data_IF_181618499476
#
_entry.id   IF_181618499476
#
_cell.length_a   1.000
_cell.length_b   1.000
_cell.length_c   1.000
_cell.angle_alpha   90.00
_cell.angle_beta   90.00
_cell.angle_gamma   90.00
#
_symmetry.space_group_name_H-M   'P 1'
#
loop_
_entity.id
_entity.type
_entity.pdbx_description
1 polymer ?
#
# COMPACT_ATOMS: atom_id res chain seq x y z
N UNK A 1 15.98 7.41 6.36
CA UNK A 1 14.87 7.60 7.08
C UNK A 1 14.18 8.66 8.07
N UNK A 2 13.77 9.06 7.21
CA UNK A 2 12.77 10.88 8.05
C UNK A 2 11.17 9.78 8.06
N UNK A 3 11.11 10.64 9.47
CA UNK A 3 10.04 9.79 10.01
C UNK A 3 8.41 10.35 9.14
N UNK A 4 7.99 9.70 8.25
CA UNK A 4 5.97 9.87 7.96
C UNK A 4 5.33 10.55 9.20
N UNK A 5 5.80 11.50 9.59
CA UNK A 5 5.30 12.80 10.63
C UNK A 5 4.11 13.74 9.81
N UNK A 6 2.91 13.19 9.50
CA UNK A 6 1.73 14.05 9.39
C UNK A 6 0.50 12.85 9.20
N UNK A 7 -0.55 13.60 10.51
CA UNK A 7 -2.06 13.42 10.60
C UNK A 7 -2.12 12.09 11.32
N UNK A 8 -3.39 12.28 11.77
CA UNK A 8 -4.14 11.24 12.93
C UNK A 8 -5.11 10.83 12.93
N UNK A 9 -5.27 10.10 11.67
CA UNK A 9 -6.17 9.38 11.67
C UNK A 9 -5.61 7.80 10.34
N UNK A 10 -5.77 6.83 11.28
CA UNK A 10 -5.62 5.35 10.72
C UNK A 10 -5.10 5.24 8.95
N UNK A 11 -4.06 5.06 8.52
CA UNK A 11 -3.52 4.78 7.50
C UNK A 11 -3.41 3.85 6.96
N UNK A 12 -4.61 3.82 5.88
CA UNK A 12 -4.81 2.58 5.63
C UNK A 12 -4.36 2.64 3.87
N UNK A 13 -3.38 1.60 3.51
CA UNK A 13 -3.11 1.60 1.87
C UNK A 13 -1.96 1.99 1.68
N UNK A 14 -0.95 1.08 1.50
CA UNK A 14 0.58 1.42 1.00
C UNK A 14 0.04 0.67 -0.68
N UNK A 15 -0.35 1.31 -1.36
CA UNK A 15 -0.88 0.37 -2.83
C UNK A 15 0.80 0.95 -3.68
N UNK A 16 1.58 0.30 -3.82
CA UNK A 16 2.77 0.41 -4.20
C UNK A 16 2.33 -0.01 -5.69
N UNK A 17 1.49 0.74 -6.64
CA UNK A 17 1.94 0.70 -7.92
C UNK A 17 2.65 1.90 -8.42
N UNK A 18 3.90 0.83 -9.38
CA UNK A 18 4.83 1.76 -9.91
C UNK A 18 5.01 2.09 -10.98
N UNK A 19 4.61 3.35 -11.16
CA UNK A 19 4.52 4.43 -12.28
C UNK A 19 2.98 4.59 -12.71
N UNK A 20 2.76 5.97 -12.73
CA UNK A 20 1.41 6.67 -13.46
C UNK A 20 0.27 6.57 -12.46
N UNK A 21 0.02 6.00 -11.27
CA UNK A 21 -1.48 6.00 -10.98
C UNK A 21 -2.43 7.53 -9.64
N UNK A 22 -0.92 8.40 -9.71
CA UNK A 22 -1.43 9.87 -8.91
C UNK A 22 -2.41 10.40 -9.17
N UNK A 23 -2.89 10.69 -10.69
CA UNK A 23 -3.57 11.36 -11.00
C UNK A 23 -5.03 10.59 -11.01
N UNK A 24 -5.21 9.19 -11.33
CA UNK A 24 -6.21 8.43 -10.61
C UNK A 24 -6.99 8.42 -9.07
N UNK A 25 -6.28 8.66 -8.10
CA UNK A 25 -6.34 7.88 -7.16
C UNK A 25 -7.24 9.31 -6.27
N UNK A 26 -7.25 10.48 -7.04
CA UNK A 26 -8.27 11.18 -6.04
C UNK A 26 -9.90 11.36 -7.33
N UNK A 27 -9.55 10.48 -8.51
CA UNK A 27 -11.46 10.10 -8.71
C UNK A 27 -11.78 8.79 -8.39
N UNK A 28 -11.17 8.07 -7.39
CA UNK A 28 -11.28 6.93 -6.67
C UNK A 28 -12.37 7.55 -5.42
N UNK A 29 -11.05 8.26 -4.21
CA UNK A 29 -11.37 8.68 -3.21
C UNK A 29 -10.69 9.44 -2.57
N UNK A 30 -11.18 10.96 -2.14
CA UNK A 30 -10.16 11.94 -1.92
C UNK A 30 -9.20 11.59 -0.46
N UNK A 31 -9.42 10.79 0.16
CA UNK A 31 -8.62 10.41 1.51
C UNK A 31 -7.63 9.18 0.98
N UNK A 32 -7.57 9.05 -0.12
CA UNK A 32 -6.32 8.24 -1.23
C UNK A 32 -5.32 9.17 -1.10
N UNK A 33 -4.11 8.32 -0.46
CA UNK A 33 -2.56 8.75 -1.07
C UNK A 33 -2.04 8.20 -1.42
N UNK A 34 -1.36 8.75 -2.88
CA UNK A 34 -0.34 8.05 -3.84
C UNK A 34 0.98 8.59 -3.38
N UNK A 35 1.96 7.50 -3.25
CA UNK A 35 3.48 7.99 -3.20
C UNK A 35 4.20 7.40 -4.34
N UNK A 36 5.09 8.57 -5.07
CA UNK A 36 6.22 8.07 -5.84
C UNK A 36 7.31 8.56 -5.44
N UNK A 37 8.11 8.17 -6.46
CA UNK A 37 9.63 9.02 -6.28
C UNK A 37 10.85 8.10 -7.26
N UNK A 38 12.13 8.51 -6.74
CA UNK A 38 12.70 7.67 -8.07
C UNK A 38 13.17 6.51 -8.05
N UNK A 39 13.38 6.04 -8.83
CA UNK A 39 14.08 4.11 -8.87
C UNK A 39 14.47 3.87 -7.69
N UNK A 40 15.27 4.12 -6.99
CA UNK A 40 16.05 3.87 -5.32
C UNK A 40 15.18 3.96 -4.37
N UNK A 41 14.22 5.33 -4.55
CA UNK A 41 13.43 5.38 -3.08
C UNK A 41 12.19 3.92 -2.81
N UNK A 42 11.86 4.14 -4.61
CA UNK A 42 10.72 2.96 -4.72
C UNK A 42 11.29 1.64 -4.58
N UNK A 43 12.76 1.31 -5.05
CA UNK A 43 13.16 -0.16 -4.45
C UNK A 43 13.29 -0.19 -3.32
N UNK A 44 13.87 0.56 -2.15
CA UNK A 44 13.94 0.61 -0.18
C UNK A 44 12.57 0.19 -0.19
N UNK A 45 11.75 1.07 -0.95
CA UNK A 45 10.31 0.85 -0.04
C UNK A 45 10.12 -0.72 -0.51
N UNK A 46 9.99 -1.21 -1.66
CA UNK A 46 9.29 -2.34 -2.21
C UNK A 46 10.02 -3.92 -1.47
N UNK A 47 11.69 -3.15 -0.97
CA UNK A 47 12.31 -4.05 -0.02
C UNK A 47 11.81 -4.19 1.35
N UNK A 48 11.63 -3.13 1.57
CA UNK A 48 10.64 -2.66 3.09
C UNK A 48 9.71 -3.65 3.63
N UNK A 49 9.05 -3.58 2.23
CA UNK A 49 7.66 -3.95 2.41
C UNK A 49 7.53 -5.68 1.84
N UNK A 50 8.38 -6.45 1.44
CA UNK A 50 8.98 -7.31 0.87
C UNK A 50 7.78 -7.50 -0.30
N UNK A 51 7.47 -6.40 -0.98
CA UNK A 51 7.12 -6.48 -2.26
C UNK A 51 7.90 -6.85 -3.66
N UNK A 52 7.25 -7.64 -4.21
CA UNK A 52 7.94 -8.12 -6.01
C UNK A 52 6.93 -7.19 -6.51
N UNK A 53 8.40 -6.99 -7.46
CA UNK A 53 7.92 -5.99 -8.85
C UNK A 53 8.95 -7.03 -10.25
N UNK A 54 8.32 -6.76 -11.59
CA UNK A 54 9.32 -6.63 -12.24
C UNK A 54 8.80 -6.65 -13.48
N UNK A 55 9.76 -5.40 -14.15
CA UNK A 55 9.15 -5.07 -15.17
C UNK A 55 8.69 -5.86 -16.41
N UNK A 56 7.88 -6.58 -17.13
CA UNK A 56 7.55 -7.30 -18.58
C UNK A 56 8.37 -6.49 -19.79
N UNK A 57 8.90 -7.40 -20.57
CA UNK A 57 9.10 -7.23 -21.72
C UNK A 57 8.50 -5.92 -22.59
N UNK A 58 8.47 -5.08 -23.26
CA UNK A 58 7.98 -4.17 -23.86
C UNK A 58 7.35 -4.60 -25.02
N UNK A 59 6.45 -4.23 -25.11
CA UNK A 59 5.63 -4.87 -26.32
C UNK A 59 6.06 -3.64 -27.92
N UNK A 60 5.14 -4.32 -28.37
CA UNK A 60 5.49 -3.52 -29.82
C UNK A 60 5.27 -2.04 -29.78
N UNK A 61 4.23 -2.06 -29.02
CA UNK A 61 3.41 -0.38 -29.13
C UNK A 61 4.03 0.36 -27.73
N UNK A 62 5.75 -0.08 -27.42
CA UNK A 62 6.11 0.98 -26.55
C UNK A 62 5.31 0.78 -24.63
N UNK A 63 4.02 -0.09 -24.74
CA UNK A 63 3.81 -0.26 -23.40
C UNK A 63 4.01 -1.26 -22.53
N UNK A 64 4.67 -1.80 -21.32
CA UNK A 64 4.89 -2.41 -20.55
C UNK A 64 3.95 -2.42 -19.57
N UNK A 65 3.84 -3.83 -19.18
CA UNK A 65 2.99 -4.62 -17.69
C UNK A 65 4.19 -4.54 -16.93
N UNK A 66 3.67 -4.40 -15.68
CA UNK A 66 4.68 -4.78 -14.83
C UNK A 66 3.76 -5.76 -13.14
N UNK A 67 4.53 -6.66 -13.71
CA UNK A 67 3.98 -7.67 -12.84
C UNK A 67 4.66 -7.20 -11.40
N UNK A 68 3.36 -7.31 -10.25
CA UNK A 68 3.62 -7.12 -8.78
C UNK A 68 2.67 -7.32 -7.74
N UNK A 69 3.11 -7.80 -6.68
CA UNK A 69 2.43 -8.23 -5.72
C UNK A 69 0.72 -7.56 -5.49
N UNK A 70 0.06 -8.05 -5.58
CA UNK A 70 -1.34 -7.85 -5.41
C UNK A 70 -1.81 -7.61 -3.61
N UNK A 71 -1.10 -7.23 -2.81
CA UNK A 71 -1.41 -7.46 -1.71
C UNK A 71 -1.67 -5.92 -0.64
N UNK A 72 -2.65 -5.91 0.43
CA UNK A 72 -2.67 -4.60 1.38
C UNK A 72 -2.19 -4.89 2.19
N UNK A 73 -1.34 -4.20 2.59
CA UNK A 73 -0.67 -3.97 4.67
C UNK A 73 -1.37 -3.35 4.99
N UNK A 74 -1.72 -3.49 6.57
CA UNK A 74 -1.82 -2.93 7.41
C UNK A 74 -1.05 -2.44 8.23
N UNK A 75 -0.79 -1.34 8.89
CA UNK A 75 0.52 -0.42 9.84
C UNK A 75 -0.68 0.09 10.83
N UNK A 76 -0.32 0.08 12.17
CA UNK A 76 -0.62 0.72 13.15
C UNK A 76 -0.50 2.36 13.26
N UNK A 77 -1.20 2.81 14.24
CA UNK A 77 -0.85 4.24 14.37
C UNK A 77 0.65 4.74 14.52
N UNK A 78 1.53 3.12 15.51
CA UNK A 78 2.95 3.67 15.69
C UNK A 78 3.52 3.33 14.78
N UNK A 79 3.54 2.64 13.17
CA UNK A 79 4.15 1.97 12.33
C UNK A 79 4.78 0.86 12.37
N UNK A 80 4.15 -0.22 12.97
CA UNK A 80 4.62 -1.50 13.24
C UNK A 80 3.17 -2.03 11.90
N UNK A 81 3.52 -2.91 11.65
CA UNK A 81 3.03 -3.96 10.49
C UNK A 81 2.13 -4.74 11.62
N UNK A 82 0.78 -4.87 11.33
CA UNK A 82 -0.45 -5.26 11.90
C UNK A 82 -1.17 -7.02 10.79
N UNK A 83 -1.31 -6.77 9.85
CA UNK A 83 -1.94 -7.41 9.01
C UNK A 83 -1.69 -7.12 7.58
N UNK A 84 -1.91 -8.34 7.07
CA UNK A 84 -2.62 -8.47 5.00
C UNK A 84 -3.49 -8.74 4.77
N UNK A 85 -3.82 -7.96 3.64
CA UNK A 85 -5.48 -8.99 2.43
C UNK A 85 -4.71 -9.08 1.02
N UNK A 86 -4.78 -9.87 0.79
CA UNK A 86 -4.68 -10.40 -0.78
C UNK A 86 -5.39 -10.26 -1.47
N UNK A 87 -5.78 -10.20 -2.54
CA UNK A 87 -6.71 -9.97 -3.58
C UNK A 87 -8.13 -11.33 -3.55
N UNK A 88 -7.93 -11.99 -2.61
CA UNK A 88 -8.70 -13.48 -2.47
C UNK A 88 -9.65 -12.73 -1.28
N UNK A 89 -9.25 -11.91 -0.48
CA UNK A 89 -10.69 -10.89 0.69
C UNK A 89 -11.73 -10.15 -0.21
N UNK A 90 -12.79 -10.35 0.26
CA UNK A 90 -13.96 -9.78 0.47
C UNK A 90 -13.29 -8.36 0.78
N UNK A 91 -14.60 -7.61 0.63
CA UNK A 91 -14.80 -5.86 1.48
C UNK A 91 -15.08 -6.22 3.24
N UNK A 92 -15.96 -7.31 3.25
CA UNK A 92 -16.44 -7.54 4.99
C UNK A 92 -15.29 -8.53 5.46
N UNK A 93 -14.62 -9.11 4.75
CA UNK A 93 -13.71 -9.72 5.76
C UNK A 93 -12.54 -8.71 6.00
N UNK A 94 -11.90 -7.99 5.03
CA UNK A 94 -11.50 -7.02 5.03
C UNK A 94 -11.83 -5.94 6.41
N UNK A 95 -12.88 -5.45 6.07
CA UNK A 95 -13.28 -4.46 7.71
C UNK A 95 -13.81 -5.54 8.61
N UNK A 96 -13.68 -6.60 8.69
CA UNK A 96 -14.12 -7.12 10.24
C UNK A 96 -12.41 -7.23 10.59
N UNK A 97 -11.70 -8.14 9.79
CA UNK A 97 -10.68 -7.95 9.96
C UNK A 97 -9.37 -6.51 11.11
N UNK A 98 -9.75 -5.46 9.87
CA UNK A 98 -9.30 -4.65 10.38
C UNK A 98 -10.48 -3.84 12.18
N UNK A 99 -11.51 -4.10 11.66
CA UNK A 99 -12.29 -3.66 13.03
C UNK A 99 -11.60 -4.70 14.03
N UNK A 100 -10.94 -5.90 14.22
CA UNK A 100 -10.81 -6.73 15.13
C UNK A 100 -9.23 -6.31 15.60
N UNK A 101 -8.39 -6.05 14.44
CA UNK A 101 -6.79 -4.98 14.79
C UNK A 101 -7.21 -3.93 15.86
N UNK A 102 -8.27 -2.79 15.36
CA UNK A 102 -8.84 -1.80 16.25
C UNK A 102 -9.12 -2.08 17.76
N UNK A 103 -9.94 -3.29 18.15
CA UNK A 103 -9.90 -3.33 19.04
C UNK A 103 -8.85 -4.04 20.32
N UNK A 104 -8.03 -4.87 19.46
CA UNK A 104 -6.63 -5.15 20.08
C UNK A 104 -5.83 -4.15 20.38
N UNK A 105 -5.42 -2.98 19.41
CA UNK A 105 -4.78 -1.71 19.23
C UNK A 105 -5.43 -1.33 21.01
N UNK A 106 -6.41 -0.99 20.77
CA UNK A 106 -7.34 0.14 22.26
C UNK A 106 -7.08 -0.72 23.49
N UNK A 107 -7.08 -1.89 23.41
CA UNK A 107 -6.59 -2.77 24.95
C UNK A 107 -5.43 -3.06 25.14
N UNK A 108 -4.24 -2.53 24.09
CA UNK A 108 -2.82 -2.75 24.57
C UNK A 108 -2.51 -1.27 25.41
N UNK A 109 -3.40 -0.28 25.24
CA UNK A 109 -3.24 1.25 25.66
C UNK A 109 -3.94 1.01 27.21
#
# INVERSE_FOLDING_TARGET
MPVLNTCSKLHVAIIIDLFYFILSLIEFHPKLLGLTGTNEEVHTAAKAYQVYYSPASVDDDNDYLVDHTIIMYLINPEGDFVDYYGQNKTADQVHAGISNQMIKYKHRK
#
